data_IF_683167152346
#
_entry.id   IF_683167152346
#
_cell.length_a   1.000
_cell.length_b   1.000
_cell.length_c   1.000
_cell.angle_alpha   90.00
_cell.angle_beta   90.00
_cell.angle_gamma   90.00
#
_symmetry.space_group_name_H-M   'P 1'
#
loop_
_entity.id
_entity.type
_entity.pdbx_description
1 polymer ?
#
# COMPACT_ATOMS: atom_id res chain seq x y z
N UNK A 1 -20.83 4.23 -3.52
CA UNK A 1 -19.32 3.56 -3.04
C UNK A 1 -18.71 3.31 -1.67
N UNK A 2 -18.51 5.08 -0.97
CA UNK A 2 -18.07 5.02 0.45
C UNK A 2 -19.05 4.38 1.33
N UNK A 3 -20.26 4.45 1.28
CA UNK A 3 -21.40 3.99 2.14
C UNK A 3 -21.50 2.32 1.96
N UNK A 4 -21.51 1.92 0.90
CA UNK A 4 -21.31 0.43 0.95
C UNK A 4 -20.02 0.21 1.49
N UNK A 5 -18.81 0.66 1.06
CA UNK A 5 -17.58 0.18 1.89
C UNK A 5 -17.17 0.42 3.32
N UNK A 6 -17.88 1.24 3.74
CA UNK A 6 -18.04 1.56 5.14
C UNK A 6 -19.16 0.45 5.93
N UNK A 7 -20.07 0.06 5.10
CA UNK A 7 -21.10 -0.93 5.49
C UNK A 7 -20.59 -2.37 5.70
N UNK A 8 -20.41 -2.90 4.49
CA UNK A 8 -19.33 -3.90 4.32
C UNK A 8 -17.30 -4.07 5.06
N UNK A 9 -17.38 -3.43 4.94
CA UNK A 9 -15.64 -3.40 5.69
C UNK A 9 -15.73 -4.36 6.39
N UNK A 10 -17.02 -4.73 8.28
CA UNK A 10 -16.56 -5.17 9.57
C UNK A 10 -16.87 -6.65 9.06
N UNK A 11 -17.86 -6.95 7.93
CA UNK A 11 -18.11 -8.04 7.57
C UNK A 11 -16.46 -8.72 7.17
N UNK A 12 -16.25 -7.98 6.12
CA UNK A 12 -14.93 -8.16 5.15
C UNK A 12 -13.50 -8.85 6.50
N UNK A 13 -14.13 -8.21 7.57
CA UNK A 13 -12.89 -8.17 8.63
C UNK A 13 -12.53 -9.67 9.18
N UNK A 14 -13.97 -9.79 9.47
CA UNK A 14 -15.08 -10.99 10.56
C UNK A 14 -14.36 -12.23 9.45
N UNK A 15 -14.81 -12.05 8.38
CA UNK A 15 -14.95 -13.26 7.07
C UNK A 15 -13.09 -13.38 6.85
N UNK A 16 -12.01 -12.47 6.82
CA UNK A 16 -11.04 -12.94 7.22
C UNK A 16 -10.20 -13.32 8.29
N UNK A 17 -10.96 -13.12 9.25
CA UNK A 17 -10.40 -13.89 10.86
C UNK A 17 -11.34 -15.22 10.30
N UNK A 18 -12.26 -15.60 10.08
CA UNK A 18 -12.89 -16.81 10.12
C UNK A 18 -11.86 -17.37 9.09
N UNK A 19 -11.41 -16.76 7.61
CA UNK A 19 -10.13 -17.97 7.01
C UNK A 19 -8.87 -18.30 8.04
N UNK A 20 -8.80 -17.60 8.70
CA UNK A 20 -7.57 -17.91 9.81
C UNK A 20 -6.51 -16.48 9.97
N UNK A 21 -6.94 -15.23 9.51
CA UNK A 21 -5.65 -14.30 9.80
C UNK A 21 -5.75 -14.20 11.00
N UNK A 22 -4.54 -14.10 11.69
CA UNK A 22 -3.98 -14.00 13.24
C UNK A 22 -4.38 -12.87 13.08
N UNK A 23 -5.27 -11.72 13.54
CA UNK A 23 -5.70 -10.45 14.10
C UNK A 23 -4.59 -10.30 15.09
N UNK A 24 -4.00 -9.26 15.48
CA UNK A 24 -3.26 -8.97 16.85
C UNK A 24 -4.62 -8.37 17.77
N UNK A 25 -5.13 -8.99 19.25
CA UNK A 25 -5.75 -8.55 20.13
C UNK A 25 -5.83 -7.87 21.45
N UNK A 26 -6.48 -7.29 21.81
CA UNK A 26 -6.55 -6.24 23.07
C UNK A 26 -6.85 -7.07 24.22
N UNK A 27 -6.35 -6.94 25.05
CA UNK A 27 -6.12 -7.33 26.57
C UNK A 27 -7.52 -7.78 27.12
N UNK A 28 -9.04 -7.56 26.52
CA UNK A 28 -10.40 -7.94 26.56
C UNK A 28 -10.59 -9.02 25.29
N UNK A 29 -9.67 -9.41 24.37
CA UNK A 29 -10.29 -9.99 23.54
C UNK A 29 -10.76 -9.19 22.04
N UNK A 30 -10.67 -8.42 21.56
CA UNK A 30 -11.00 -7.71 20.69
C UNK A 30 -9.89 -7.80 19.08
N UNK A 31 -10.52 -7.29 18.52
CA UNK A 31 -9.46 -7.36 17.41
C UNK A 31 -8.87 -6.00 17.80
N UNK A 32 -7.95 -5.76 17.60
CA UNK A 32 -6.53 -4.96 17.94
C UNK A 32 -6.85 -3.50 16.57
N UNK A 33 -7.13 -2.70 17.39
CA UNK A 33 -7.33 -1.25 16.18
C UNK A 33 -6.13 -0.11 16.60
N UNK A 34 -5.63 -0.06 15.44
CA UNK A 34 -4.13 1.32 15.80
C UNK A 34 -4.96 2.48 14.70
N UNK A 35 -4.19 3.87 15.37
CA UNK A 35 -4.33 4.85 14.49
C UNK A 35 -3.30 4.78 13.58
N UNK A 36 -4.20 5.96 11.92
CA UNK A 36 -3.46 5.98 10.65
C UNK A 36 -3.66 7.10 10.86
N UNK A 37 -2.50 8.18 10.13
CA UNK A 37 -2.40 9.44 9.60
C UNK A 37 -3.35 9.61 8.69
N UNK A 38 -4.13 10.76 9.51
CA UNK A 38 -5.63 11.56 8.59
C UNK A 38 -6.81 11.24 8.87
N UNK A 39 -6.88 9.83 9.48
CA UNK A 39 -8.11 9.12 10.34
C UNK A 39 -8.26 9.53 11.89
N UNK A 40 -9.27 10.53 11.84
CA UNK A 40 -9.90 11.29 12.73
C UNK A 40 -11.55 11.60 13.05
N UNK A 41 -11.35 11.82 13.92
CA UNK A 41 -13.03 12.00 14.56
C UNK A 41 -13.28 13.81 14.77
N UNK A 42 -14.96 13.87 14.37
CA UNK A 42 -14.82 15.45 15.64
C UNK A 42 -13.95 16.48 14.49
N UNK A 43 -13.87 16.35 13.43
CA UNK A 43 -13.08 17.15 11.85
C UNK A 43 -12.25 17.31 12.75
N UNK A 44 -11.24 16.23 12.84
CA UNK A 44 -9.61 16.68 13.52
C UNK A 44 -9.83 16.66 14.50
N UNK A 45 -10.54 16.53 15.32
CA UNK A 45 -9.99 16.99 17.00
C UNK A 45 -9.42 15.66 17.41
N UNK A 46 -9.75 14.66 17.36
CA UNK A 46 -8.92 13.41 17.71
C UNK A 46 -8.85 12.50 16.91
N UNK A 47 -7.54 11.72 16.90
CA UNK A 47 -7.29 10.50 15.90
C UNK A 47 -8.58 9.44 16.04
N UNK A 48 -8.68 8.39 15.45
CA UNK A 48 -9.35 7.50 15.48
C UNK A 48 -9.21 6.08 15.02
N UNK A 49 -9.24 5.12 16.12
CA UNK A 49 -8.72 3.48 16.12
C UNK A 49 -9.74 3.05 14.95
N UNK A 50 -9.19 2.50 13.76
CA UNK A 50 -10.22 1.29 13.29
C UNK A 50 -9.40 0.48 12.24
N UNK A 51 -7.80 0.81 12.58
CA UNK A 51 -7.14 0.26 11.49
C UNK A 51 -6.75 -1.56 11.64
N UNK A 52 -7.47 -2.52 11.95
CA UNK A 52 -7.44 -3.60 12.40
C UNK A 52 -6.06 -4.25 11.49
N UNK A 53 -5.25 -4.86 12.82
CA UNK A 53 -3.99 -5.05 12.38
C UNK A 53 -3.48 -6.78 12.83
N UNK A 54 -2.63 -7.25 12.28
CA UNK A 54 -1.57 -8.26 12.23
C UNK A 54 -0.28 -7.43 12.65
N UNK A 55 0.17 -7.04 14.14
CA UNK A 55 1.53 -6.66 14.26
C UNK A 55 1.35 -5.51 12.84
N UNK A 56 3.21 -5.34 12.41
CA UNK A 56 3.20 -5.17 11.60
C UNK A 56 3.07 -5.48 10.06
N UNK A 57 2.66 -7.04 10.21
CA UNK A 57 2.88 -7.88 8.61
C UNK A 57 1.44 -8.45 7.93
N UNK A 58 0.14 -7.23 8.92
CA UNK A 58 -0.83 -7.48 8.16
C UNK A 58 -1.02 -7.79 6.67
N UNK A 59 -0.88 -6.98 5.82
CA UNK A 59 -1.19 -7.65 4.42
C UNK A 59 0.20 -9.12 4.44
N UNK A 60 1.01 -9.83 4.68
CA UNK A 60 1.75 -10.56 4.58
C UNK A 60 0.69 -11.77 5.18
N UNK A 61 0.25 -11.56 6.43
CA UNK A 61 -0.84 -12.56 7.05
C UNK A 61 -2.15 -13.00 6.49
N UNK A 62 -2.74 -11.63 5.84
CA UNK A 62 -3.99 -11.66 4.82
C UNK A 62 -3.28 -12.72 3.27
N UNK A 63 -2.40 -12.21 2.80
CA UNK A 63 -1.75 -13.09 1.54
C UNK A 63 -1.65 -14.31 1.40
N UNK A 64 -0.77 -14.69 2.73
CA UNK A 64 -0.66 -16.23 3.39
C UNK A 64 -2.10 -17.17 3.65
N UNK A 65 -3.01 -16.27 4.45
CA UNK A 65 -4.34 -17.00 4.64
C UNK A 65 -4.80 -17.39 3.50
N UNK A 66 -5.11 -15.99 2.59
CA UNK A 66 -5.85 -16.33 1.71
C UNK A 66 -5.44 -17.95 0.08
N UNK A 67 -3.95 -17.73 0.25
CA UNK A 67 -2.98 -18.38 -0.50
C UNK A 67 -3.55 -19.43 -0.17
N UNK A 68 -3.10 -20.14 1.28
CA UNK A 68 -3.84 -21.43 1.80
C UNK A 68 -5.21 -22.08 1.43
N UNK A 69 -6.13 -21.27 1.58
CA UNK A 69 -7.53 -20.85 1.63
C UNK A 69 -7.80 -21.33 -0.22
N UNK A 70 -7.02 -20.97 -0.65
CA UNK A 70 -7.25 -20.96 -2.28
C UNK A 70 -6.56 -22.63 -2.51
N UNK A 71 -5.40 -22.74 -1.94
CA UNK A 71 -5.13 -24.29 -2.25
C UNK A 71 -6.24 -25.43 -1.90
N UNK A 72 -6.58 -25.32 -0.66
CA UNK A 72 -7.30 -25.97 0.23
C UNK A 72 -8.93 -26.21 -1.06
N UNK A 73 -9.00 -24.90 -1.77
CA UNK A 73 -10.01 -24.97 -3.10
C UNK A 73 -9.62 -25.56 -3.90
N UNK A 74 -8.69 -26.13 -4.15
CA UNK A 74 -7.81 -26.62 -5.38
C UNK A 74 -8.18 -25.66 -6.77
N UNK A 75 -7.57 -24.26 -6.51
CA UNK A 75 -7.55 -23.46 -7.08
C UNK A 75 -6.18 -23.63 -8.37
N UNK A 76 -6.06 -23.16 -9.45
CA UNK A 76 -5.33 -23.59 -10.45
C UNK A 76 -4.32 -22.17 -10.34
N UNK A 77 -2.57 -22.84 -10.08
CA UNK A 77 -1.87 -21.46 -10.11
C UNK A 77 -1.15 -21.38 -11.52
N UNK A 78 -0.89 -20.29 -12.31
CA UNK A 78 -0.18 -20.27 -13.60
C UNK A 78 1.06 -19.95 -12.73
N UNK A 79 2.30 -20.32 -12.53
CA UNK A 79 3.11 -19.91 -11.81
C UNK A 79 4.12 -19.42 -12.99
N UNK A 80 4.58 -18.45 -12.92
CA UNK A 80 5.91 -17.96 -14.29
C UNK A 80 5.43 -17.81 -15.31
N UNK A 81 3.77 -17.01 -15.87
CA UNK A 81 3.13 -17.01 -17.03
C UNK A 81 2.65 -14.86 -16.65
N UNK A 82 3.64 -14.65 -17.49
CA UNK A 82 3.68 -13.07 -18.38
C UNK A 82 2.51 -12.68 -18.83
N UNK A 83 1.47 -11.95 -18.43
CA UNK A 83 0.09 -11.65 -18.97
C UNK A 83 0.33 -10.77 -19.93
N UNK A 84 0.38 -10.82 -21.65
CA UNK A 84 0.72 -9.90 -22.52
C UNK A 84 -0.44 -8.88 -23.04
N UNK A 85 -2.09 -9.13 -23.15
CA UNK A 85 -3.07 -8.59 -23.78
C UNK A 85 -4.19 -9.57 -23.23
N UNK A 86 -5.27 -8.78 -23.05
CA UNK A 86 -6.85 -9.09 -23.16
C UNK A 86 -7.14 -9.44 -24.61
N UNK A 87 -7.78 -10.79 -24.46
CA UNK A 87 -9.04 -10.99 -26.01
C UNK A 87 -10.03 -10.00 -25.75
N UNK A 88 -9.98 -9.17 -26.59
CA UNK A 88 -11.32 -8.71 -26.86
C UNK A 88 -12.10 -9.27 -27.90
N UNK A 89 -13.41 -9.20 -27.60
CA UNK A 89 -14.37 -9.83 -29.11
C UNK A 89 -15.50 -9.09 -28.88
N UNK A 90 -15.76 -8.16 -29.92
CA UNK A 90 -17.32 -7.32 -30.01
C UNK A 90 -17.11 -6.75 -28.41
N UNK A 91 -16.55 -6.02 -28.34
CA UNK A 91 -16.21 -5.44 -26.86
C UNK A 91 -16.70 -5.65 -25.84
N UNK A 92 -16.72 -7.17 -25.91
CA UNK A 92 -16.51 -8.16 -24.45
C UNK A 92 -15.23 -8.57 -24.23
N UNK A 93 -14.19 -8.91 -22.96
CA UNK A 93 -12.92 -9.60 -22.46
C UNK A 93 -13.51 -11.10 -22.78
N UNK A 94 -13.35 -11.94 -23.39
CA UNK A 94 -12.89 -13.61 -23.47
C UNK A 94 -12.04 -14.13 -22.80
N UNK A 95 -11.03 -13.61 -22.16
CA UNK A 95 -10.16 -13.92 -21.40
C UNK A 95 -8.70 -13.06 -22.26
N UNK A 96 -7.59 -13.93 -21.81
CA UNK A 96 -6.16 -13.13 -22.05
C UNK A 96 -5.20 -13.95 -22.83
N UNK A 97 -4.13 -13.49 -23.38
CA UNK A 97 -3.00 -13.78 -23.82
C UNK A 97 -2.05 -13.87 -23.21
N UNK A 98 -1.34 -15.04 -22.88
CA UNK A 98 0.33 -15.35 -21.72
C UNK A 98 1.36 -15.97 -22.28
N UNK A 99 2.67 -15.46 -22.08
CA UNK A 99 3.42 -16.28 -22.36
C UNK A 99 4.37 -16.68 -21.30
N UNK A 100 4.41 -18.09 -21.14
CA UNK A 100 5.08 -19.02 -19.90
C UNK A 100 6.38 -19.06 -19.79
N UNK A 101 7.28 -18.17 -19.35
CA UNK A 101 8.49 -17.64 -18.85
C UNK A 101 9.28 -19.17 -18.68
N UNK A 102 8.95 -20.01 -18.43
CA UNK A 102 9.74 -21.32 -18.07
C UNK A 102 10.59 -22.00 -19.32
N UNK A 103 9.09 -22.15 -20.74
CA UNK A 103 9.70 -22.38 -22.07
C UNK A 103 9.28 -21.82 -23.12
N UNK A 104 9.18 -20.21 -22.90
CA UNK A 104 8.62 -19.46 -24.14
C UNK A 104 7.89 -19.74 -24.60
N UNK A 105 6.61 -20.46 -24.13
CA UNK A 105 5.27 -20.99 -25.59
C UNK A 105 4.29 -20.11 -24.93
N UNK A 106 3.35 -19.47 -26.29
CA UNK A 106 2.60 -18.45 -25.70
C UNK A 106 1.08 -19.39 -25.46
N UNK A 107 0.30 -18.66 -24.29
CA UNK A 107 -0.99 -19.72 -24.28
C UNK A 107 -2.02 -18.19 -24.16
N UNK A 108 -3.42 -18.87 -24.56
CA UNK A 108 -4.87 -18.44 -24.76
C UNK A 108 -5.35 -19.01 -23.27
N UNK A 109 -5.98 -18.34 -22.15
CA UNK A 109 -6.48 -18.44 -21.17
C UNK A 109 -8.15 -17.55 -21.82
N UNK A 110 -9.10 -18.28 -21.81
CA UNK A 110 -10.34 -18.61 -22.10
C UNK A 110 -11.25 -18.40 -20.83
N UNK A 111 -11.83 -17.58 -20.28
CA UNK A 111 -12.59 -16.82 -19.46
C UNK A 111 -14.20 -16.57 -19.35
N UNK A 112 -15.00 -16.41 -18.76
CA UNK A 112 -16.24 -15.35 -19.04
C UNK A 112 -16.11 -14.43 -18.16
N UNK A 113 -15.25 -14.21 -17.34
CA UNK A 113 -14.72 -13.28 -16.48
C UNK A 113 -13.33 -13.16 -16.38
N UNK A 114 -12.94 -11.81 -16.47
CA UNK A 114 -11.36 -12.19 -16.41
C UNK A 114 -11.35 -10.78 -15.22
N UNK A 115 -10.15 -11.09 -14.27
CA UNK A 115 -10.47 -9.89 -13.22
C UNK A 115 -9.06 -9.56 -13.51
N UNK A 116 -8.26 -7.98 -13.34
CA UNK A 116 -7.26 -7.56 -13.70
C UNK A 116 -6.98 -7.02 -11.98
N UNK A 117 -5.64 -8.15 -10.72
CA UNK A 117 -5.32 -7.87 -10.00
C UNK A 117 -4.06 -7.02 -9.81
N UNK A 118 -3.48 -6.59 -10.89
CA UNK A 118 -1.93 -6.82 -11.28
C UNK A 118 -1.26 -5.31 -10.29
N UNK A 119 -1.59 -4.81 -9.49
CA UNK A 119 -1.64 -3.86 -8.43
C UNK A 119 -1.21 -2.74 -8.97
N UNK A 120 -0.42 -1.36 -8.41
CA UNK A 120 -0.08 -0.06 -8.99
C UNK A 120 1.02 -0.05 -10.21
N UNK A 121 1.06 1.45 -10.56
CA UNK A 121 2.23 1.44 -11.39
C UNK A 121 3.86 1.72 -11.06
N UNK A 122 4.05 1.71 -9.51
CA UNK A 122 4.93 2.36 -8.93
C UNK A 122 6.23 2.19 -9.19
N UNK A 123 6.48 1.68 -10.00
CA UNK A 123 7.90 1.00 -10.44
C UNK A 123 8.05 1.81 -11.23
N UNK A 124 7.42 2.39 -12.21
CA UNK A 124 7.70 3.84 -13.43
C UNK A 124 8.25 4.70 -12.87
N UNK A 125 8.74 4.92 -11.60
CA UNK A 125 9.48 5.61 -11.19
C UNK A 125 10.52 5.39 -10.31
N UNK A 126 11.58 5.87 -9.68
CA UNK A 126 12.69 5.50 -9.73
C UNK A 126 12.91 5.02 -8.06
N UNK A 127 11.99 5.89 -7.26
CA UNK A 127 11.79 5.38 -5.72
C UNK A 127 10.52 4.95 -5.63
N UNK A 128 10.03 4.19 -5.35
CA UNK A 128 8.93 3.39 -4.81
C UNK A 128 9.08 2.06 -3.46
N UNK A 129 7.82 2.15 -3.11
CA UNK A 129 7.71 1.10 -2.05
C UNK A 129 6.78 0.28 -2.43
N UNK A 130 6.41 -0.45 -4.21
CA UNK A 130 6.05 -0.65 -4.72
C UNK A 130 6.88 -1.96 -4.81
N UNK A 131 6.16 -3.69 -5.12
CA UNK A 131 6.54 -4.88 -5.39
C UNK A 131 7.23 -4.10 -7.01
N UNK A 132 8.65 -5.17 -7.16
CA UNK A 132 8.95 -5.08 -8.16
C UNK A 132 8.04 -5.37 -9.69
N UNK A 133 7.35 -6.39 -9.43
CA UNK A 133 6.21 -6.82 -10.40
C UNK A 133 5.26 -5.65 -10.67
N UNK A 134 4.77 -4.45 -9.62
CA UNK A 134 4.04 -3.31 -10.10
C UNK A 134 5.05 -2.15 -10.95
N UNK A 135 4.63 -2.05 -12.32
CA UNK A 135 4.93 -1.92 -13.67
C UNK A 135 3.79 -1.27 -14.16
N UNK A 136 2.58 -1.49 -13.84
CA UNK A 136 1.21 -0.87 -14.59
C UNK A 136 1.17 -2.02 -16.22
N UNK A 137 1.71 -3.37 -16.01
CA UNK A 137 1.28 -4.29 -16.80
C UNK A 137 -0.04 -3.94 -17.33
N UNK A 138 -1.45 -4.54 -16.48
CA UNK A 138 -2.39 -4.40 -16.44
C UNK A 138 -3.18 -3.17 -16.94
N UNK A 139 -2.50 -1.65 -16.16
CA UNK A 139 -2.91 -0.54 -17.07
C UNK A 139 -2.48 -0.37 -18.90
N UNK A 140 -1.79 -1.09 -19.17
CA UNK A 140 -1.11 -1.39 -20.24
C UNK A 140 -1.92 -2.11 -21.53
N UNK A 141 -1.82 -2.94 -20.68
CA UNK A 141 -2.92 -4.30 -21.72
C UNK A 141 -4.54 -3.46 -21.62
N UNK A 142 -5.22 -2.76 -20.44
CA UNK A 142 -6.75 -1.64 -20.81
C UNK A 142 -6.27 -0.85 -22.14
N UNK A 143 -5.44 0.07 -21.87
CA UNK A 143 -4.96 0.60 -22.78
C UNK A 143 -4.85 0.57 -24.38
N UNK A 144 -3.83 -0.19 -24.24
CA UNK A 144 -4.12 -1.40 -26.01
C UNK A 144 -5.31 -1.96 -26.13
N UNK A 145 -5.99 -2.44 -25.39
CA UNK A 145 -7.48 -2.81 -25.71
C UNK A 145 -8.72 -1.65 -26.08
N UNK A 146 -8.04 -0.59 -26.19
CA UNK A 146 -8.71 1.03 -26.16
C UNK A 146 -9.94 1.01 -25.05
N UNK A 147 -9.45 0.79 -24.13
CA UNK A 147 -10.12 1.24 -22.94
C UNK A 147 -9.86 2.64 -22.24
N UNK A 148 -10.45 3.49 -21.11
CA UNK A 148 -10.01 4.37 -20.58
C UNK A 148 -9.04 4.22 -19.47
N UNK A 149 -8.07 4.57 -19.25
CA UNK A 149 -7.46 5.71 -18.01
C UNK A 149 -7.88 6.06 -17.18
N UNK A 150 -7.68 6.34 -15.78
CA UNK A 150 -8.29 7.63 -15.11
C UNK A 150 -7.83 8.14 -14.02
N UNK A 151 -7.49 9.09 -13.56
CA UNK A 151 -6.78 10.07 -12.47
C UNK A 151 -5.25 9.87 -12.13
N UNK A 152 -5.00 9.29 -13.41
CA UNK A 152 -3.12 8.60 -13.21
C UNK A 152 -2.34 9.49 -12.95
N UNK A 153 -2.42 10.83 -12.86
CA UNK A 153 -1.60 12.18 -12.50
C UNK A 153 -1.50 12.07 -10.98
N UNK A 154 -2.72 11.37 -10.00
CA UNK A 154 -2.56 10.95 -8.75
C UNK A 154 -1.79 9.99 -8.28
N UNK A 155 -0.59 10.15 -7.67
CA UNK A 155 0.81 9.66 -7.05
C UNK A 155 0.64 9.94 -5.62
N UNK A 156 0.31 9.27 -4.57
CA UNK A 156 0.65 9.39 -3.30
C UNK A 156 2.08 9.08 -3.05
N UNK A 157 2.96 9.87 -1.91
CA UNK A 157 3.78 9.65 -1.79
C UNK A 157 3.82 9.20 -0.30
N UNK A 158 4.63 8.15 0.16
CA UNK A 158 5.04 8.09 1.81
C UNK A 158 6.01 8.66 2.32
N UNK A 159 5.49 9.21 3.63
CA UNK A 159 6.59 9.73 4.43
C UNK A 159 7.95 9.27 4.52
N UNK A 160 7.61 7.98 5.02
CA UNK A 160 9.14 7.04 5.38
C UNK A 160 9.00 6.24 4.64
N UNK A 161 9.71 6.29 3.36
CA UNK A 161 10.48 5.24 1.88
C UNK A 161 11.73 5.47 3.38
N UNK A 162 12.65 3.74 3.05
CA UNK A 162 13.63 3.75 3.89
C UNK A 162 14.74 4.32 2.87
N UNK A 163 15.79 5.12 3.36
CA UNK A 163 16.53 6.51 2.49
C UNK A 163 17.79 5.18 2.10
N UNK A 164 17.96 5.30 0.79
CA UNK A 164 18.86 4.51 -0.27
C UNK A 164 18.05 3.31 -0.30
N UNK A 165 16.91 2.84 -0.55
CA UNK A 165 16.31 1.20 -0.57
C UNK A 165 15.57 1.65 -0.76
N UNK A 166 13.95 2.22 -0.60
CA UNK A 166 12.94 2.93 -0.79
C UNK A 166 11.55 1.83 -0.13
N UNK A 167 12.31 0.82 0.38
CA UNK A 167 11.27 -0.34 1.49
C UNK A 167 10.56 0.88 2.29
N UNK A 168 9.14 0.30 2.35
CA UNK A 168 8.42 0.59 3.35
C UNK A 168 8.34 1.17 4.70
N UNK A 169 8.94 1.89 5.75
CA UNK A 169 8.57 1.88 6.97
C UNK A 169 7.42 2.44 7.11
N UNK A 170 6.74 1.50 7.72
CA UNK A 170 5.10 1.84 7.94
C UNK A 170 4.57 2.76 8.74
N UNK A 171 3.49 3.19 8.45
CA UNK A 171 2.63 4.41 9.17
C UNK A 171 2.71 3.83 10.58
N UNK A 172 2.56 2.11 11.08
CA UNK A 172 2.12 2.04 11.83
C UNK A 172 3.75 2.80 13.04
N UNK A 173 4.91 2.93 12.38
CA UNK A 173 5.96 3.50 13.32
C UNK A 173 5.71 4.72 14.01
N UNK A 174 4.76 5.51 13.16
CA UNK A 174 4.26 6.90 13.58
C UNK A 174 3.10 6.56 14.70
N UNK A 175 1.98 5.95 13.96
CA UNK A 175 0.83 5.33 14.66
C UNK A 175 1.71 4.66 16.44
N UNK A 176 3.00 4.29 16.87
CA UNK A 176 2.90 3.61 18.04
C UNK A 176 3.69 4.90 18.72
N UNK A 177 3.86 6.34 18.16
CA UNK A 177 4.27 7.02 18.43
C UNK A 177 5.95 7.69 18.03
N UNK A 178 6.35 7.19 17.00
CA UNK A 178 7.37 7.91 16.36
C UNK A 178 7.24 9.11 16.03
N UNK A 179 8.32 9.89 15.45
CA UNK A 179 8.08 11.11 15.91
C UNK A 179 9.72 11.42 14.84
N UNK A 180 9.66 12.36 13.75
CA UNK A 180 10.93 13.10 12.78
C UNK A 180 11.28 14.20 13.25
N UNK A 181 12.48 14.33 12.87
CA UNK A 181 13.69 15.33 13.13
C UNK A 181 14.47 15.50 12.09
N UNK A 182 14.59 16.60 11.71
CA UNK A 182 15.52 17.57 10.92
C UNK A 182 17.16 17.74 11.44
N UNK A 183 18.14 18.02 10.54
CA UNK A 183 19.22 17.97 11.29
C UNK A 183 19.29 19.15 12.35
N UNK A 184 18.56 19.64 12.57
CA UNK A 184 19.17 20.53 13.58
C UNK A 184 18.26 20.17 15.16
N UNK A 185 18.16 18.87 15.10
CA UNK A 185 17.33 18.11 16.25
C UNK A 185 15.85 18.70 16.55
N UNK A 186 15.27 19.06 15.49
CA UNK A 186 13.73 19.77 15.60
C UNK A 186 13.04 18.56 15.35
N UNK A 187 11.69 18.65 16.04
CA UNK A 187 10.59 17.71 15.83
C UNK A 187 9.61 18.41 14.93
N UNK A 188 10.13 19.19 13.49
CA UNK A 188 9.85 19.43 12.64
C UNK A 188 7.79 19.68 12.40
N UNK A 189 7.50 18.39 12.24
CA UNK A 189 6.21 18.63 12.77
C UNK A 189 5.26 19.02 13.37
N UNK A 190 5.66 19.37 14.30
CA UNK A 190 5.10 20.48 15.30
C UNK A 190 5.01 21.86 15.09
N UNK A 191 5.32 22.14 14.08
CA UNK A 191 5.79 23.81 13.08
C UNK A 191 4.34 23.53 12.01
N UNK A 192 4.33 22.17 11.42
CA UNK A 192 3.67 22.23 9.90
C UNK A 192 2.37 21.53 10.62
N UNK A 193 2.20 20.71 11.24
CA UNK A 193 0.75 20.55 12.01
C UNK A 193 0.67 20.08 13.08
N UNK A 194 0.38 21.35 13.82
CA UNK A 194 0.66 21.64 15.69
C UNK A 194 -0.45 20.66 16.10
N UNK A 195 -1.65 20.13 15.65
CA UNK A 195 -2.60 19.51 16.47
C UNK A 195 -2.43 18.04 15.84
N UNK A 196 -1.78 17.42 15.34
CA UNK A 196 -1.86 15.90 14.29
C UNK A 196 -0.51 15.41 14.38
N UNK A 197 0.41 16.25 14.58
CA UNK A 197 2.20 16.49 14.21
C UNK A 197 2.44 15.52 12.95
N UNK A 198 2.95 14.06 13.98
CA UNK A 198 3.48 13.20 12.78
C UNK A 198 2.38 12.06 12.60
N UNK A 199 1.17 12.27 12.88
CA UNK A 199 -0.07 11.43 12.67
C UNK A 199 -0.80 12.42 11.70
N UNK A 200 -0.51 13.43 11.55
CA UNK A 200 -0.88 14.32 9.68
C UNK A 200 -1.18 13.90 8.68
N UNK A 201 -1.83 13.56 7.60
CA UNK A 201 -2.45 13.27 6.18
C UNK A 201 -0.59 13.10 5.73
N UNK A 202 -0.66 12.06 5.18
CA UNK A 202 0.86 11.52 4.28
C UNK A 202 1.21 12.66 3.45
N UNK A 203 0.18 13.14 2.52
CA UNK A 203 0.96 13.95 1.68
C UNK A 203 1.03 15.34 2.79
N UNK A 204 0.94 15.66 3.93
CA UNK A 204 1.16 16.91 4.82
C UNK A 204 2.85 16.63 5.33
N UNK A 205 2.35 15.43 5.83
CA UNK A 205 4.42 14.96 6.21
C UNK A 205 5.55 15.06 4.56
N UNK A 206 4.78 14.21 4.01
CA UNK A 206 5.67 14.22 2.59
C UNK A 206 6.27 15.51 2.48
N UNK A 207 4.91 16.82 2.56
CA UNK A 207 5.37 18.01 1.84
C UNK A 207 6.36 18.60 2.70
N UNK A 208 6.17 18.83 4.22
CA UNK A 208 6.90 18.88 5.39
C UNK A 208 8.51 18.54 5.42
N UNK A 209 8.71 17.33 4.65
CA UNK A 209 9.87 16.79 4.91
C UNK A 209 10.63 17.29 3.62
N UNK A 210 10.20 17.66 2.71
CA UNK A 210 10.40 17.84 1.61
C UNK A 210 10.59 19.46 1.46
N UNK A 211 10.38 20.54 2.50
CA UNK A 211 10.48 22.21 2.43
C UNK A 211 11.70 21.42 3.79
N UNK A 212 11.70 20.56 4.79
CA UNK A 212 13.01 20.89 5.41
C UNK A 212 14.42 20.40 4.66
N UNK A 213 14.36 19.02 3.55
CA UNK A 213 15.22 18.66 2.64
C UNK A 213 15.85 20.05 1.85
N UNK A 214 14.82 20.86 1.14
CA UNK A 214 14.52 21.55 0.29
C UNK A 214 15.84 23.29 0.99
N UNK A 215 14.77 23.33 2.32
CA UNK A 215 15.97 24.47 3.01
C UNK A 215 16.93 24.24 3.62
N UNK A 216 18.10 23.22 3.38
CA UNK A 216 19.21 22.34 3.47
C UNK A 216 18.95 22.20 4.91
N UNK A 217 17.81 21.39 5.64
CA UNK A 217 17.79 21.33 7.07
C UNK A 217 17.68 19.41 7.03
N UNK A 218 17.67 18.74 5.85
CA UNK A 218 18.15 17.69 5.76
C UNK A 218 19.03 16.98 6.42
N UNK A 219 19.43 15.43 6.56
CA UNK A 219 20.07 14.98 7.13
C UNK A 219 21.36 13.97 6.47
N UNK A 220 22.09 14.01 6.94
CA UNK A 220 23.40 13.44 6.13
C UNK A 220 24.41 14.52 5.18
N UNK A 221 25.66 13.66 4.49
CA UNK A 221 26.20 14.57 3.45
C UNK A 221 25.21 15.39 2.87
N UNK A 222 24.60 14.67 1.69
CA UNK A 222 23.52 15.43 0.92
C UNK A 222 22.63 16.65 1.30
N UNK A 223 22.20 15.81 2.37
CA UNK A 223 21.20 16.41 3.26
C UNK A 223 19.48 16.22 2.54
N UNK A 224 19.31 15.25 2.35
CA UNK A 224 18.36 14.58 1.46
C UNK A 224 17.97 13.81 2.28
N UNK A 225 17.89 13.49 3.15
CA UNK A 225 16.75 12.78 4.11
C UNK A 225 16.45 13.18 5.46
N UNK A 226 15.53 12.39 6.29
CA UNK A 226 15.63 13.15 7.85
C UNK A 226 15.29 11.72 8.81
N UNK A 227 15.57 12.36 9.72
CA UNK A 227 15.34 10.68 10.94
C UNK A 227 13.96 10.70 11.63
N UNK A 228 13.47 9.64 11.79
CA UNK A 228 12.12 8.37 12.62
C UNK A 228 13.04 8.05 13.76
N UNK A 229 12.45 8.25 14.65
CA UNK A 229 13.12 8.25 16.44
C UNK A 229 11.77 7.20 16.36
N UNK A 230 11.80 6.46 17.39
CA UNK A 230 11.34 5.25 17.83
C UNK A 230 12.00 4.56 19.38
N UNK A 231 13.42 4.74 19.52
CA UNK A 231 14.30 4.80 20.73
C UNK A 231 13.58 4.79 22.24
N UNK A 232 12.98 6.17 22.43
CA UNK A 232 11.96 6.09 23.44
C UNK A 232 10.69 5.13 23.72
N UNK A 233 10.42 4.64 22.95
CA UNK A 233 9.12 3.23 22.81
C UNK A 233 10.15 2.01 23.53
N UNK A 234 8.86 1.80 25.16
CA UNK A 234 9.50 0.73 25.24
C UNK A 234 9.79 -0.97 24.20
N UNK A 235 10.83 -1.38 25.02
CA UNK A 235 11.01 -2.17 23.47
C UNK A 235 10.59 -3.52 23.33
N UNK A 236 9.83 -4.00 24.61
CA UNK A 236 8.33 -4.90 24.80
C UNK A 236 7.77 -4.43 23.84
N UNK A 237 7.25 -2.75 23.46
CA UNK A 237 6.16 -2.82 22.26
C UNK A 237 6.80 -3.05 21.05
N UNK A 238 8.10 -2.74 20.91
CA UNK A 238 8.85 -2.43 19.68
C UNK A 238 8.90 -3.81 19.06
N UNK A 239 8.99 -5.20 20.12
CA UNK A 239 8.95 -6.16 19.38
C UNK A 239 7.63 -6.82 19.24
N UNK A 240 6.86 -6.50 19.94
CA UNK A 240 5.35 -7.04 20.39
C UNK A 240 4.69 -6.44 19.17
N UNK A 241 4.88 -5.50 18.42
CA UNK A 241 4.30 -4.85 17.18
C UNK A 241 4.84 -4.16 15.95
N UNK A 242 6.13 -3.86 16.07
CA UNK A 242 7.03 -3.50 15.24
C UNK A 242 7.84 -4.46 14.71
N UNK A 243 8.06 -5.52 14.72
CA UNK A 243 8.59 -6.71 14.59
C UNK A 243 9.59 -6.82 12.99
N UNK A 244 8.93 -6.31 11.84
CA UNK A 244 9.04 -6.85 10.85
C UNK A 244 9.69 -6.02 10.49
N UNK A 245 9.35 -4.28 11.13
CA UNK A 245 10.00 -3.25 10.60
C UNK A 245 11.28 -3.06 11.59
N UNK A 246 11.57 -3.66 12.89
CA UNK A 246 13.05 -3.97 13.43
C UNK A 246 13.66 -4.61 12.81
N UNK A 247 13.48 -5.90 12.03
CA UNK A 247 14.50 -6.60 11.24
C UNK A 247 14.50 -6.20 9.58
N UNK A 248 13.68 -5.02 9.16
CA UNK A 248 14.01 -4.63 7.77
C UNK A 248 14.98 -3.67 7.94
N UNK A 249 14.63 -2.92 9.55
CA UNK A 249 16.34 -1.53 9.53
C UNK A 249 17.33 -2.57 9.49
N UNK A 250 17.12 -3.42 10.43
CA UNK A 250 18.76 -4.42 10.98
C UNK A 250 19.38 -4.79 9.81
N UNK A 251 18.41 -5.43 8.35
CA UNK A 251 18.75 -6.21 7.54
C UNK A 251 19.51 -5.44 6.05
N UNK A 252 18.79 -4.05 6.40
CA UNK A 252 18.92 -2.98 4.81
C UNK A 252 20.21 -2.42 5.27
N UNK A 253 20.07 -1.75 6.76
CA UNK A 253 20.88 -0.65 7.46
C UNK A 253 21.55 -0.84 7.84
N UNK A 254 21.74 -2.28 8.75
CA UNK A 254 22.65 -2.17 10.50
C UNK A 254 22.51 -1.75 11.57
N UNK A 255 21.09 -1.12 11.31
CA UNK A 255 20.69 -0.17 12.92
C UNK A 255 19.69 -0.62 13.55
N UNK A 256 20.18 -0.78 15.25
CA UNK A 256 19.09 -0.97 16.06
C UNK A 256 17.93 0.21 16.31
N UNK A 257 16.82 -0.12 15.77
CA UNK A 257 15.87 0.73 16.27
C UNK A 257 15.61 1.46 17.60
N UNK A 258 15.84 0.12 18.83
CA UNK A 258 15.72 0.54 19.90
C UNK A 258 16.60 1.57 20.33
N UNK A 259 17.95 2.16 19.76
CA UNK A 259 19.05 2.74 20.24
C UNK A 259 19.67 4.09 18.56
N UNK A 260 18.96 3.65 17.32
CA UNK A 260 19.54 4.64 16.27
C UNK A 260 18.42 5.50 15.33
N UNK A 261 18.21 6.34 15.50
CA UNK A 261 17.09 6.69 14.46
C UNK A 261 17.29 5.78 12.66
N UNK A 262 15.80 5.82 12.56
CA UNK A 262 15.47 4.75 11.17
C UNK A 262 15.83 6.02 9.91
N UNK A 263 16.94 6.29 8.96
CA UNK A 263 17.00 7.41 7.78
C UNK A 263 15.62 7.05 6.86
N UNK A 264 14.82 8.17 6.74
CA UNK A 264 13.46 8.55 5.92
C UNK A 264 13.62 9.25 4.61
N UNK A 265 13.01 8.97 3.96
CA UNK A 265 12.73 10.02 2.48
C UNK A 265 11.15 9.45 1.56
N UNK A 266 10.75 10.76 1.59
CA UNK A 266 9.30 10.83 0.85
C UNK A 266 9.45 9.83 -0.23
N UNK A 267 8.88 8.61 -0.47
CA UNK A 267 8.82 7.46 -1.78
C UNK A 267 7.43 7.26 -2.11
N UNK A 268 7.39 7.56 -3.66
CA UNK A 268 6.55 6.93 -4.37
C UNK A 268 5.34 5.46 -4.16
N UNK A 269 4.32 5.51 -3.12
CA UNK A 269 3.91 4.53 -2.32
C UNK A 269 2.36 4.03 -2.74
N UNK A 270 1.58 4.99 -3.30
CA UNK A 270 0.27 4.46 -4.01
C UNK A 270 -0.54 5.50 -5.00
N UNK A 271 -0.82 4.66 -6.56
CA UNK A 271 -1.43 5.43 -7.71
C UNK A 271 -3.10 5.11 -7.13
N UNK A 272 -3.66 6.32 -7.21
CA UNK A 272 -5.23 6.26 -6.92
C UNK A 272 -5.54 5.89 -8.31
N UNK A 273 -4.79 6.89 -9.75
CA UNK A 273 -5.59 6.26 -10.81
C UNK A 273 -5.22 4.90 -11.36
N UNK A 274 -5.86 4.38 -12.40
CA UNK A 274 -5.92 3.39 -13.09
C UNK A 274 -7.25 3.03 -14.17
N UNK A 275 -6.93 1.67 -13.66
CA UNK A 275 -8.65 1.15 -14.68
C UNK A 275 -9.84 1.51 -14.05
N UNK A 276 -10.50 2.34 -14.79
CA UNK A 276 -11.83 3.29 -13.72
C UNK A 276 -12.99 1.77 -13.62
N UNK A 277 -13.18 1.67 -12.36
CA UNK A 277 -14.27 0.98 -12.06
C UNK A 277 -15.86 1.78 -11.69
N UNK A 278 -17.00 0.35 -11.22
CA UNK A 278 -17.76 1.18 -10.48
C UNK A 278 -17.47 0.38 -9.32
N UNK A 279 -18.32 0.53 -8.32
CA UNK A 279 -18.37 -0.62 -6.70
C UNK A 279 -18.51 -1.35 -6.88
N UNK A 280 -18.85 -2.55 -8.16
CA UNK A 280 -18.82 -3.90 -7.90
C UNK A 280 -17.38 -4.20 -8.85
N UNK A 281 -16.75 -3.65 -9.09
CA UNK A 281 -15.72 -3.72 -9.70
C UNK A 281 -15.04 -4.07 -10.97
N UNK A 282 -16.62 -3.43 -11.88
CA UNK A 282 -16.88 -3.95 -13.10
C UNK A 282 -16.56 -2.79 -13.96
N UNK A 283 -15.11 -2.78 -14.90
CA UNK A 283 -14.55 -1.91 -15.62
C UNK A 283 -15.61 -1.23 -16.29
N UNK A 284 -15.07 0.01 -16.29
CA UNK A 284 -15.81 0.89 -17.38
C UNK A 284 -15.48 1.60 -18.39
N UNK A 285 -16.00 2.18 -19.71
CA UNK A 285 -15.84 2.85 -21.10
C UNK A 285 -16.20 4.36 -20.56
N UNK A 286 -15.63 5.33 -21.61
CA UNK A 286 -15.99 6.48 -21.64
C UNK A 286 -16.55 6.76 -22.80
N UNK A 287 -17.81 6.67 -23.15
CA UNK A 287 -18.82 7.10 -24.32
C UNK A 287 -19.41 7.95 -23.54
N UNK A 288 -19.69 8.88 -22.95
CA UNK A 288 -21.01 9.57 -22.42
C UNK A 288 -21.93 9.17 -21.13
N UNK A 289 -21.66 8.20 -21.10
CA UNK A 289 -22.27 7.25 -19.73
C UNK A 289 -21.58 5.98 -19.27
N UNK A 290 -20.98 5.68 -18.16
CA UNK A 290 -20.71 4.82 -17.49
C UNK A 290 -21.14 3.23 -18.12
N UNK A 291 -20.35 2.59 -19.19
CA UNK A 291 -20.79 1.77 -19.43
C UNK A 291 -20.04 0.84 -18.93
N UNK A 292 -19.91 -0.26 -18.23
CA UNK A 292 -19.44 -1.71 -18.48
C UNK A 292 -18.93 -2.58 -19.26
N UNK A 293 -17.73 -3.04 -19.21
CA UNK A 293 -17.43 -3.76 -20.51
C UNK A 293 -17.63 -5.28 -19.96
N UNK A 294 -18.50 -5.96 -20.72
CA UNK A 294 -18.50 -7.34 -20.31
C UNK A 294 -17.56 -8.37 -20.06
N UNK A 295 -17.53 -9.50 -19.27
CA UNK A 295 -16.37 -10.16 -18.94
C UNK A 295 -15.05 -9.62 -17.96
N UNK A 296 -14.90 -8.62 -17.99
CA UNK A 296 -13.72 -7.34 -17.53
C UNK A 296 -13.92 -6.94 -16.02
N UNK A 297 -12.99 -7.65 -15.16
CA UNK A 297 -12.93 -6.82 -13.62
C UNK A 297 -12.02 -5.89 -13.76
N UNK A 298 -11.57 -5.43 -12.56
CA UNK A 298 -10.29 -4.83 -11.83
C UNK A 298 -10.49 -4.38 -10.16
N UNK A 299 -9.36 -4.49 -9.97
CA UNK A 299 -9.45 -4.47 -8.17
C UNK A 299 -7.97 -3.78 -7.72
#
# INVERSE_FOLDING_TARGET
SIEYLCKEAPKAVIELEHYGVPFSRTDDGKIYQRAFGGMTKDYGNSPVQRTCAAADRTGHAILHTLYGQALKHKTNFFIEYFVLDLIMKNGECKGVIAWNLNDGTIHRFRSHITIIATGGYGKVYYSATAAHTCTGDGNGMVLRAGLPLQDMEFVQFHPTGLYGIGCLISEAVRGEGGYLVNSNGERFMEKYAPNAKDLASRDVVSRSIAIEISEGRGIGEHKDHVHLHISHIDKKIIEARLPGISESVETFVGRDVTKDPIPVVPTVHYNMGGIPTNYKAEVLTVNGKDKTIPGLMAI
#
